data_IF_830972763180
#
_entry.id   IF_830972763180
#
_cell.length_a   1.000
_cell.length_b   1.000
_cell.length_c   1.000
_cell.angle_alpha   90.00
_cell.angle_beta   90.00
_cell.angle_gamma   90.00
#
_symmetry.space_group_name_H-M   'P 1'
#
loop_
_entity.id
_entity.type
_entity.pdbx_description
1 polymer ?
#
# COMPACT_ATOMS: atom_id res chain seq x y z
N UNK A 1 35.37 -36.01 -19.40
CA UNK A 1 35.43 -34.62 -19.83
C UNK A 1 34.53 -33.84 -18.60
N UNK A 2 34.84 -33.68 -17.43
CA UNK A 2 33.29 -33.60 -16.24
C UNK A 2 33.50 -31.76 -16.54
N UNK A 3 32.18 -31.23 -16.99
CA UNK A 3 31.59 -29.88 -16.75
C UNK A 3 31.42 -29.76 -15.24
N UNK A 4 31.59 -29.07 -14.46
CA UNK A 4 31.49 -28.90 -12.93
C UNK A 4 30.24 -27.88 -12.98
N UNK A 5 29.58 -28.95 -12.27
CA UNK A 5 28.26 -28.09 -11.88
C UNK A 5 28.41 -27.12 -10.72
N UNK A 6 28.37 -25.75 -11.09
CA UNK A 6 28.95 -24.62 -9.79
C UNK A 6 27.67 -24.54 -8.86
N UNK A 7 27.33 -24.91 -8.10
CA UNK A 7 26.87 -24.58 -6.87
C UNK A 7 26.31 -22.96 -6.79
N UNK A 8 25.07 -22.63 -6.99
CA UNK A 8 24.57 -21.83 -6.99
C UNK A 8 23.84 -21.55 -5.40
N UNK A 9 24.77 -20.72 -4.56
CA UNK A 9 24.36 -20.67 -3.22
C UNK A 9 22.88 -20.12 -3.52
N UNK A 10 21.65 -20.05 -2.99
CA UNK A 10 20.63 -19.65 -3.14
C UNK A 10 20.63 -19.38 -1.65
N UNK A 11 20.79 -17.68 -0.76
CA UNK A 11 20.72 -17.05 0.30
C UNK A 11 19.09 -17.35 0.58
N UNK A 12 18.96 -18.67 1.37
CA UNK A 12 17.96 -18.14 1.57
C UNK A 12 17.55 -17.00 3.30
N UNK A 13 17.33 -16.24 2.66
CA UNK A 13 16.66 -14.56 3.53
C UNK A 13 15.27 -15.36 4.14
N UNK A 14 15.16 -15.93 4.74
CA UNK A 14 13.93 -16.24 5.64
C UNK A 14 14.46 -15.70 7.06
N UNK A 15 14.11 -13.90 6.80
CA UNK A 15 13.86 -13.36 8.09
C UNK A 15 12.67 -13.36 8.38
N UNK A 16 12.38 -14.18 9.63
CA UNK A 16 10.63 -13.85 10.40
C UNK A 16 10.95 -12.61 11.00
N UNK A 17 9.59 -11.93 10.26
CA UNK A 17 9.63 -10.49 10.45
C UNK A 17 9.41 -10.39 12.58
N UNK A 18 10.35 -9.49 12.47
CA UNK A 18 10.15 -9.06 13.84
C UNK A 18 8.97 -8.37 14.11
N UNK A 19 8.34 -9.11 15.49
CA UNK A 19 7.31 -8.57 16.01
C UNK A 19 7.61 -7.14 16.63
N UNK A 20 6.95 -5.72 16.04
CA UNK A 20 7.53 -4.97 16.32
C UNK A 20 6.33 -5.07 17.79
N UNK A 21 6.68 -4.70 18.94
CA UNK A 21 5.70 -4.19 20.06
C UNK A 21 4.71 -3.23 19.67
N UNK A 22 3.72 -2.91 19.76
CA UNK A 22 2.58 -2.01 19.74
C UNK A 22 3.38 -0.69 20.20
N UNK A 23 4.15 -0.52 21.54
CA UNK A 23 5.22 0.44 22.40
C UNK A 23 5.98 0.96 21.22
N UNK A 24 6.28 0.03 20.82
CA UNK A 24 8.03 0.46 19.93
C UNK A 24 7.27 0.94 18.58
N UNK A 25 6.37 0.60 18.01
CA UNK A 25 5.69 0.70 17.11
C UNK A 25 5.16 2.70 16.92
N UNK A 26 4.86 2.43 18.34
CA UNK A 26 4.46 4.07 18.74
C UNK A 26 4.87 5.15 19.35
N UNK A 27 6.85 4.38 19.36
CA UNK A 27 7.67 5.41 19.22
C UNK A 27 8.90 5.51 17.89
N UNK A 28 8.49 4.78 17.34
CA UNK A 28 8.91 4.88 15.72
C UNK A 28 7.71 5.92 15.38
N UNK A 29 6.83 6.19 15.31
CA UNK A 29 5.49 6.37 14.51
C UNK A 29 5.83 8.61 15.47
N UNK A 30 6.02 8.26 16.47
CA UNK A 30 6.38 9.32 17.29
C UNK A 30 7.34 10.01 16.88
N UNK A 31 8.72 9.66 16.38
CA UNK A 31 9.87 9.97 15.84
C UNK A 31 9.75 10.68 14.74
N UNK A 32 8.93 10.07 14.00
CA UNK A 32 8.52 9.96 12.40
C UNK A 32 7.86 11.33 12.36
N UNK A 33 7.14 11.54 13.08
CA UNK A 33 6.28 13.10 13.56
C UNK A 33 7.22 14.11 13.70
N UNK A 34 7.74 13.55 14.96
CA UNK A 34 9.11 14.93 15.24
C UNK A 34 9.80 15.17 14.24
N UNK A 35 10.35 14.70 13.30
CA UNK A 35 11.50 14.42 12.16
C UNK A 35 11.05 15.55 10.96
N UNK A 36 9.71 14.94 10.73
CA UNK A 36 9.12 15.60 9.69
C UNK A 36 8.44 16.92 10.02
N UNK A 37 8.38 17.01 11.67
CA UNK A 37 7.87 18.20 12.11
C UNK A 37 6.28 18.52 12.11
N UNK A 38 5.78 17.10 11.56
CA UNK A 38 3.97 17.07 11.63
C UNK A 38 3.54 16.74 12.87
N UNK A 39 2.08 17.35 13.26
CA UNK A 39 1.52 16.47 14.02
C UNK A 39 0.85 14.84 13.67
N UNK A 40 1.15 14.21 14.91
CA UNK A 40 0.65 13.26 15.31
C UNK A 40 -0.65 12.85 14.39
N UNK A 41 -1.90 13.82 14.51
CA UNK A 41 -3.02 13.65 14.46
C UNK A 41 -3.49 15.04 13.86
N UNK A 42 -4.31 14.73 13.16
CA UNK A 42 -5.02 16.31 12.53
C UNK A 42 -4.94 16.41 11.09
N UNK A 43 -5.37 17.60 10.90
CA UNK A 43 -5.76 17.48 9.01
C UNK A 43 -4.67 16.64 7.54
N UNK A 44 -3.42 17.25 8.62
CA UNK A 44 -1.93 17.51 7.86
C UNK A 44 -1.22 16.17 8.62
N UNK A 45 -1.56 15.87 9.50
CA UNK A 45 -0.82 14.89 10.63
C UNK A 45 -0.07 13.45 10.25
N UNK A 46 0.64 13.05 10.76
CA UNK A 46 1.51 11.66 10.17
C UNK A 46 0.38 10.47 9.85
N UNK A 47 -0.50 10.77 10.80
CA UNK A 47 -1.73 9.49 10.37
C UNK A 47 -2.29 9.33 9.54
N UNK A 48 -2.68 10.53 8.80
CA UNK A 48 -3.15 11.26 7.71
C UNK A 48 -2.66 10.14 6.09
N UNK A 49 -1.04 11.05 6.27
CA UNK A 49 -0.10 10.51 5.68
C UNK A 49 -0.01 9.24 5.21
N UNK A 50 0.15 8.33 6.65
CA UNK A 50 0.42 7.25 6.82
C UNK A 50 -1.17 6.28 6.05
N UNK A 51 -1.96 6.50 6.40
CA UNK A 51 -3.16 5.81 5.84
C UNK A 51 -3.62 6.30 4.62
N UNK A 52 -2.71 7.16 3.85
CA UNK A 52 -3.45 7.96 2.37
C UNK A 52 -1.83 6.70 1.88
N UNK A 53 -0.93 6.84 2.15
CA UNK A 53 0.11 6.06 1.30
C UNK A 53 -0.12 4.75 1.46
N UNK A 54 -0.82 4.01 2.54
CA UNK A 54 -1.03 2.71 2.51
C UNK A 54 -2.43 2.37 1.15
N UNK A 55 -3.19 3.01 1.69
CA UNK A 55 -4.08 3.02 0.29
C UNK A 55 -4.01 3.57 -0.85
N UNK A 56 -2.95 4.14 -1.26
CA UNK A 56 -2.55 4.28 -2.42
C UNK A 56 -1.63 3.15 -3.15
N UNK A 57 -0.59 2.87 -2.40
CA UNK A 57 0.24 1.23 -2.54
C UNK A 57 -0.71 0.33 -2.96
N UNK A 58 -1.78 0.21 -2.12
CA UNK A 58 -2.44 -1.07 -2.11
C UNK A 58 -3.82 -1.35 -3.77
N UNK A 59 -4.34 0.31 -3.69
CA UNK A 59 -4.92 0.51 -5.64
C UNK A 59 -4.05 0.99 -6.40
N UNK A 60 -2.67 0.61 -6.18
CA UNK A 60 -1.60 0.53 -7.13
C UNK A 60 -1.33 -1.13 -7.63
N UNK A 61 -1.23 -1.63 -6.57
CA UNK A 61 -1.27 -3.01 -6.49
C UNK A 61 -2.29 -4.01 -7.14
N UNK A 62 -3.63 -3.76 -6.91
CA UNK A 62 -5.22 -3.68 -7.55
C UNK A 62 -4.45 -3.59 -8.79
N UNK A 63 -4.43 -2.65 -9.36
CA UNK A 63 -4.01 -2.33 -10.92
C UNK A 63 -2.78 -2.80 -11.07
N UNK A 64 -1.93 -3.32 -10.94
CA UNK A 64 -0.98 -4.16 -11.20
C UNK A 64 -1.50 -5.76 -11.24
N UNK A 65 -2.05 -6.08 -10.91
CA UNK A 65 -3.27 -7.51 -10.48
C UNK A 65 -3.87 -7.36 -11.60
N UNK A 66 -4.81 -6.20 -12.04
CA UNK A 66 -5.99 -6.33 -13.21
C UNK A 66 -5.16 -6.25 -14.05
N UNK A 67 -4.25 -5.74 -14.70
CA UNK A 67 -3.33 -5.12 -15.79
C UNK A 67 -2.33 -6.59 -15.77
N UNK A 68 -1.59 -7.51 -15.12
CA UNK A 68 -0.86 -8.08 -14.84
C UNK A 68 0.40 -7.66 -15.12
N UNK A 69 0.88 -6.45 -15.07
CA UNK A 69 2.31 -6.06 -15.21
C UNK A 69 2.08 -4.64 -14.32
N UNK A 70 3.70 -4.34 -14.28
CA UNK A 70 3.71 -3.39 -13.02
C UNK A 70 3.94 -1.95 -14.24
N UNK A 71 4.12 -1.15 -13.09
CA UNK A 71 4.33 0.04 -13.90
C UNK A 71 5.66 0.31 -14.89
N UNK A 72 5.65 0.95 -15.33
CA UNK A 72 7.05 1.32 -16.52
C UNK A 72 7.09 -0.38 -16.95
N UNK A 73 6.80 -1.68 -17.26
CA UNK A 73 7.17 -2.72 -17.30
C UNK A 73 6.48 -2.69 -18.95
N UNK A 74 7.66 -2.81 -19.88
CA UNK A 74 7.30 -3.42 -21.20
C UNK A 74 6.91 -4.07 -21.66
N UNK A 75 6.64 -5.15 -20.94
CA UNK A 75 4.91 -6.28 -21.04
C UNK A 75 3.66 -5.35 -21.50
N UNK A 76 3.25 -4.33 -20.69
CA UNK A 76 2.23 -3.35 -20.73
C UNK A 76 2.01 -2.50 -22.81
N UNK A 77 3.44 -2.61 -23.42
CA UNK A 77 2.87 -2.61 -24.64
C UNK A 77 2.29 -3.55 -25.67
N UNK A 78 2.19 -4.48 -24.98
CA UNK A 78 1.26 -5.84 -25.67
C UNK A 78 0.04 -5.98 -25.20
N UNK A 79 -0.30 -5.74 -24.61
CA UNK A 79 -1.82 -5.68 -23.17
C UNK A 79 -2.85 -4.87 -24.18
N UNK A 80 -2.92 -4.48 -24.86
CA UNK A 80 -3.78 -3.51 -25.17
C UNK A 80 -4.58 -2.64 -24.13
N UNK A 81 -4.51 -2.94 -23.14
CA UNK A 81 -4.70 -1.84 -22.52
C UNK A 81 -4.02 -1.22 -21.23
N UNK A 82 -3.76 -0.11 -20.91
CA UNK A 82 -2.50 0.51 -20.50
C UNK A 82 -3.11 1.35 -19.02
N UNK A 83 -2.00 1.29 -18.21
CA UNK A 83 -2.20 2.76 -17.23
C UNK A 83 -2.48 4.42 -17.81
N UNK A 84 -3.62 4.39 -17.41
CA UNK A 84 -4.13 5.83 -17.79
C UNK A 84 -3.81 6.88 -16.67
N UNK A 85 -3.33 7.26 -16.12
CA UNK A 85 -2.86 8.01 -14.51
C UNK A 85 -4.21 7.75 -13.87
N UNK A 86 -4.31 8.86 -13.00
CA UNK A 86 -4.70 8.51 -11.53
C UNK A 86 -5.68 9.95 -11.46
N UNK A 87 -6.76 9.75 -10.52
CA UNK A 87 -8.11 10.38 -10.12
C UNK A 87 -8.55 10.45 -8.68
N UNK A 88 -8.09 12.03 -8.11
CA UNK A 88 -8.20 12.03 -7.06
C UNK A 88 -9.57 12.42 -6.43
N UNK A 89 -9.69 11.84 -5.22
CA UNK A 89 -11.14 11.09 -4.64
C UNK A 89 -10.71 11.54 -2.98
N UNK A 90 -11.44 11.98 -2.26
CA UNK A 90 -11.63 12.25 -0.78
C UNK A 90 -12.41 11.32 -0.37
N UNK A 91 -11.49 10.03 0.78
CA UNK A 91 -12.50 9.07 1.40
C UNK A 91 -12.30 9.44 3.04
N UNK A 92 -13.41 9.36 3.90
CA UNK A 92 -13.96 9.79 5.05
C UNK A 92 -13.12 8.60 5.66
N UNK A 93 -12.74 8.73 6.49
CA UNK A 93 -12.13 7.45 7.86
C UNK A 93 -12.28 8.29 8.86
N UNK A 94 -12.66 7.13 10.11
CA UNK A 94 -12.84 7.35 11.65
C UNK A 94 -12.56 8.44 12.34
N UNK A 95 -10.88 7.82 12.29
CA UNK A 95 -10.16 8.21 13.43
C UNK A 95 -9.57 9.69 12.51
N UNK A 96 -8.74 9.86 11.47
CA UNK A 96 -7.92 10.56 10.68
C UNK A 96 -8.68 11.62 10.14
N UNK A 97 -10.24 11.17 9.82
CA UNK A 97 -11.12 12.45 8.98
C UNK A 97 -10.96 12.44 7.51
N UNK A 98 -11.00 13.43 6.68
CA UNK A 98 -10.91 13.21 5.46
C UNK A 98 -9.54 13.40 4.57
N UNK A 99 -9.71 11.87 4.32
CA UNK A 99 -8.09 11.65 3.50
C UNK A 99 -8.40 11.73 1.62
N UNK A 100 -7.81 12.60 1.08
CA UNK A 100 -7.46 12.67 -0.30
C UNK A 100 -6.38 11.54 -0.64
N UNK A 101 -6.88 10.40 -1.23
CA UNK A 101 -6.21 9.95 -1.79
C UNK A 101 -6.17 9.83 -3.90
N UNK A 102 -5.56 9.48 -4.43
CA UNK A 102 -5.50 9.69 -5.97
C UNK A 102 -5.32 8.36 -6.70
N UNK A 103 -6.55 8.10 -7.13
CA UNK A 103 -7.33 6.27 -7.49
C UNK A 103 -6.05 5.88 -8.88
N UNK A 104 -5.61 4.79 -9.04
CA UNK A 104 -4.80 4.94 -10.43
C UNK A 104 -6.29 4.55 -10.95
N UNK A 105 -5.79 4.35 -12.34
CA UNK A 105 -6.72 3.61 -13.50
C UNK A 105 -6.26 3.14 -14.70
N UNK A 106 -7.36 2.31 -15.67
CA UNK A 106 -6.84 1.96 -17.13
C UNK A 106 -7.51 2.42 -17.57
N UNK A 107 -6.70 2.44 -19.02
CA UNK A 107 -7.18 3.23 -20.44
C UNK A 107 -8.53 2.68 -21.00
N UNK A 108 -8.72 1.20 -20.61
CA UNK A 108 -10.32 0.81 -21.27
C UNK A 108 -11.18 1.09 -20.14
N UNK A 109 -10.78 1.61 -19.23
CA UNK A 109 -11.94 1.74 -18.00
C UNK A 109 -13.09 0.36 -17.67
N UNK A 110 -11.85 -0.62 -17.65
CA UNK A 110 -12.31 -1.76 -17.18
C UNK A 110 -11.79 -2.52 -15.50
N UNK A 111 -11.25 -1.40 -15.07
CA UNK A 111 -10.77 -1.62 -13.39
C UNK A 111 -12.13 -1.44 -12.74
N UNK A 112 -11.90 -2.16 -11.86
CA UNK A 112 -12.87 -2.01 -10.51
C UNK A 112 -12.40 -2.40 -9.39
N UNK A 113 -11.50 -1.14 -8.96
CA UNK A 113 -11.37 -1.25 -7.47
C UNK A 113 -11.79 -1.83 -6.18
N UNK A 114 -11.32 -2.72 -5.38
CA UNK A 114 -12.03 -3.68 -4.39
C UNK A 114 -11.69 -2.86 -2.90
N UNK A 115 -10.81 -2.21 -2.73
CA UNK A 115 -10.31 -1.79 -1.42
C UNK A 115 -11.17 -0.38 -1.61
N UNK A 116 -10.73 0.35 -2.37
CA UNK A 116 -11.95 1.62 -2.91
C UNK A 116 -12.84 1.62 -3.78
N UNK A 117 -13.87 1.15 -3.55
CA UNK A 117 -15.25 0.79 -4.34
C UNK A 117 -15.48 1.98 -5.24
N UNK A 118 -15.69 1.98 -6.11
CA UNK A 118 -15.79 3.18 -7.49
C UNK A 118 -17.36 3.74 -6.87
N UNK A 119 -17.42 5.05 -6.52
CA UNK A 119 -18.01 5.96 -5.77
C UNK A 119 -18.48 6.01 -4.26
N UNK A 120 -17.75 5.13 -3.45
CA UNK A 120 -17.45 4.63 -2.34
C UNK A 120 -16.84 5.97 -1.23
N UNK A 121 -17.11 6.51 -0.62
CA UNK A 121 -16.81 7.82 -0.14
C UNK A 121 -16.94 7.75 1.87
N UNK A 122 -16.66 6.65 2.45
CA UNK A 122 -16.38 6.11 3.39
C UNK A 122 -16.01 4.57 3.84
N UNK A 123 -14.73 4.94 4.48
CA UNK A 123 -13.80 3.58 4.79
C UNK A 123 -13.70 3.21 6.34
N UNK A 124 -14.68 2.97 6.79
CA UNK A 124 -14.82 2.51 8.16
C UNK A 124 -13.94 1.81 8.64
N UNK A 125 -13.27 1.93 9.40
CA UNK A 125 -11.88 1.11 10.25
C UNK A 125 -10.88 0.74 9.94
N UNK A 126 -10.18 1.04 8.34
CA UNK A 126 -9.43 0.96 7.36
C UNK A 126 -7.87 1.52 8.41
N UNK A 127 -7.96 3.04 9.04
CA UNK A 127 -7.20 3.60 9.17
C UNK A 127 -6.64 3.13 10.58
N UNK A 128 -7.31 2.15 11.43
CA UNK A 128 -7.47 1.32 12.67
C UNK A 128 -6.54 0.38 11.92
N UNK A 129 -7.54 -0.76 10.43
CA UNK A 129 -6.52 -1.99 10.44
C UNK A 129 -4.87 -1.53 9.95
N UNK A 130 -4.93 -0.17 9.11
CA UNK A 130 -3.88 0.06 8.88
C UNK A 130 -2.64 0.56 9.98
N UNK A 131 -3.40 1.04 11.13
CA UNK A 131 -2.26 1.10 12.08
C UNK A 131 -1.97 -0.18 12.86
N UNK A 132 -2.98 -1.05 12.73
CA UNK A 132 -2.86 -2.30 13.35
C UNK A 132 -2.05 -3.08 12.67
N UNK A 133 -1.80 -3.31 11.47
CA UNK A 133 -0.62 -4.00 10.85
C UNK A 133 0.37 -3.43 10.69
N UNK A 134 0.76 -2.37 10.30
CA UNK A 134 1.82 -1.29 11.15
C UNK A 134 2.58 -1.46 12.12
N UNK A 135 1.94 -1.80 13.01
CA UNK A 135 1.91 -2.60 14.66
C UNK A 135 2.39 -3.63 14.55
N UNK A 136 2.16 -4.64 13.89
CA UNK A 136 2.77 -6.27 14.00
C UNK A 136 4.12 -6.13 13.48
N UNK A 137 4.46 -5.00 12.38
CA UNK A 137 5.76 -5.44 11.36
C UNK A 137 5.49 -5.17 9.69
N UNK A 138 4.03 -5.34 9.87
CA UNK A 138 3.69 -5.89 8.30
C UNK A 138 4.25 -4.26 7.31
N UNK A 139 4.78 -4.54 6.25
CA UNK A 139 5.15 -3.36 4.96
C UNK A 139 4.15 -3.25 4.24
N UNK A 140 3.98 -2.27 4.26
CA UNK A 140 3.08 -1.54 2.71
C UNK A 140 2.08 -2.60 1.99
N UNK A 141 3.15 -3.34 1.38
CA UNK A 141 2.70 -4.56 0.41
C UNK A 141 2.03 -5.67 0.94
N UNK A 142 2.24 -6.30 2.37
CA UNK A 142 1.82 -7.39 2.68
C UNK A 142 0.37 -6.61 3.19
N UNK A 143 0.77 -5.52 4.35
CA UNK A 143 -1.00 -4.64 4.08
C UNK A 143 -1.88 -4.69 2.71
N UNK A 144 -1.18 -3.71 1.91
CA UNK A 144 -2.15 -3.95 0.88
C UNK A 144 -2.76 -5.88 0.57
N UNK A 145 -2.46 -6.80 0.71
CA UNK A 145 -2.41 -7.92 0.28
C UNK A 145 -3.28 -8.66 1.13
N UNK A 146 -3.50 -8.14 2.58
CA UNK A 146 -4.15 -8.30 3.41
C UNK A 146 -5.26 -8.00 2.99
N UNK A 147 -5.70 -6.74 2.25
CA UNK A 147 -7.05 -5.57 2.44
C UNK A 147 -7.71 -6.62 0.95
N UNK A 148 -7.27 -7.42 0.17
CA UNK A 148 -7.80 -8.31 -0.57
C UNK A 148 -8.47 -9.57 -0.30
N UNK A 149 -7.64 -10.10 0.76
CA UNK A 149 -8.39 -11.15 1.27
C UNK A 149 -9.48 -11.23 2.19
N UNK A 150 -10.22 -9.66 2.27
CA UNK A 150 -11.32 -9.35 3.58
C UNK A 150 -12.32 -9.15 2.15
#
# INVERSE_FOLDING_TARGET
>A
MPVTLDAVKTADTTAKPKEITEAEAARELVRMAREQGLSLTGPDGLLKQLTKTVIETALDEELTEHLGYEKHDAAGKETGNVRNGTRSKTVLTGTTGPVGIDVPRDRAGTFEPVIVRKRQRRLNGVDEMVLSLYAKGLTTGEISAHFVEI
#
